data_IF_663907788178
#
_entry.id   IF_663907788178
#
_cell.length_a   1.000
_cell.length_b   1.000
_cell.length_c   1.000
_cell.angle_alpha   90.00
_cell.angle_beta   90.00
_cell.angle_gamma   90.00
#
_symmetry.space_group_name_H-M   'P 1'
#
loop_
_entity.id
_entity.type
_entity.pdbx_description
1 polymer ?
#
# COMPACT_ATOMS: atom_id res chain seq x y z
N UNK A 1 41.39 -47.04 5.26
CA UNK A 1 40.80 -46.28 4.32
C UNK A 1 39.36 -46.49 4.82
N UNK A 2 38.97 -46.28 6.33
CA UNK A 2 37.08 -46.94 6.77
C UNK A 2 37.42 -45.00 7.53
N UNK A 3 37.69 -44.79 8.31
CA UNK A 3 37.96 -43.18 9.06
C UNK A 3 37.84 -42.14 8.23
N UNK A 4 38.16 -42.22 7.13
CA UNK A 4 37.94 -40.67 6.28
C UNK A 4 36.58 -40.55 5.84
N UNK A 5 36.21 -41.91 5.42
CA UNK A 5 34.49 -42.15 4.92
C UNK A 5 33.57 -41.95 6.25
N UNK A 6 33.79 -41.87 7.04
CA UNK A 6 32.70 -41.80 8.48
C UNK A 6 32.67 -40.32 8.58
N UNK A 7 34.44 -40.13 8.56
CA UNK A 7 34.28 -38.31 9.00
C UNK A 7 33.57 -37.51 7.57
N UNK A 8 33.76 -37.59 6.67
CA UNK A 8 33.13 -37.01 5.53
C UNK A 8 31.20 -37.20 5.62
N UNK A 9 30.91 -38.65 5.75
CA UNK A 9 29.44 -38.76 5.94
C UNK A 9 29.01 -37.83 7.31
N UNK A 10 29.23 -38.03 8.45
CA UNK A 10 29.63 -37.09 9.65
C UNK A 10 29.37 -35.99 9.57
N UNK A 11 29.68 -34.80 8.59
CA UNK A 11 30.39 -33.69 8.14
C UNK A 11 28.90 -33.41 7.11
N UNK A 12 28.92 -34.01 6.25
CA UNK A 12 27.35 -34.65 5.50
C UNK A 12 26.31 -34.04 6.29
N UNK A 13 26.02 -34.95 6.86
CA UNK A 13 25.01 -35.01 7.90
C UNK A 13 24.89 -34.09 9.22
N UNK A 14 25.76 -33.33 9.59
CA UNK A 14 25.75 -32.27 10.31
C UNK A 14 25.27 -30.66 9.21
N UNK A 15 25.77 -30.90 8.13
CA UNK A 15 25.62 -30.08 6.92
C UNK A 15 24.20 -29.82 6.84
N UNK A 16 23.76 -31.25 6.72
CA UNK A 16 22.27 -31.30 6.10
C UNK A 16 21.56 -30.77 7.12
N UNK A 17 21.59 -31.49 8.11
CA UNK A 17 20.80 -30.98 9.86
C UNK A 17 20.90 -29.43 10.12
N UNK A 18 21.83 -28.98 9.98
CA UNK A 18 22.22 -27.53 9.81
C UNK A 18 21.36 -26.57 9.25
N UNK A 19 21.61 -27.55 7.54
CA UNK A 19 20.94 -26.35 6.78
C UNK A 19 19.24 -26.61 7.10
N UNK A 20 18.56 -27.86 7.10
CA UNK A 20 17.69 -28.16 7.57
C UNK A 20 16.87 -27.31 8.60
N UNK A 21 17.75 -27.05 9.85
CA UNK A 21 17.22 -26.36 11.10
C UNK A 21 17.30 -25.04 10.64
N UNK A 22 17.90 -24.70 9.85
CA UNK A 22 17.73 -23.24 9.10
C UNK A 22 16.64 -23.06 8.48
N UNK A 23 16.43 -23.79 7.71
CA UNK A 23 15.28 -23.55 6.82
C UNK A 23 13.94 -23.60 7.59
N UNK A 24 13.56 -24.30 8.69
CA UNK A 24 12.93 -24.68 9.72
C UNK A 24 12.61 -23.31 10.32
N UNK A 25 13.84 -22.46 10.97
CA UNK A 25 13.96 -21.46 11.38
C UNK A 25 13.03 -20.14 10.49
N UNK A 26 13.27 -20.28 9.21
CA UNK A 26 12.95 -19.30 8.08
C UNK A 26 11.54 -18.90 7.95
N UNK A 27 11.00 -20.84 8.11
CA UNK A 27 9.58 -20.39 8.00
C UNK A 27 8.50 -20.45 9.16
N UNK A 28 8.65 -20.55 10.30
CA UNK A 28 8.47 -20.29 11.43
C UNK A 28 7.66 -18.95 11.85
N UNK A 29 8.84 -18.14 11.56
CA UNK A 29 9.24 -16.83 11.85
C UNK A 29 7.78 -15.99 10.53
N UNK A 30 7.54 -16.28 9.55
CA UNK A 30 6.95 -15.87 8.55
C UNK A 30 5.42 -16.20 9.13
N UNK A 31 5.23 -17.37 9.43
CA UNK A 31 3.79 -17.47 9.73
C UNK A 31 3.14 -16.81 11.44
N UNK A 32 4.00 -16.36 12.01
CA UNK A 32 3.43 -16.21 13.45
C UNK A 32 3.21 -14.42 13.10
N UNK A 33 4.56 -14.19 12.04
CA UNK A 33 4.01 -12.43 11.46
C UNK A 33 3.09 -11.81 11.28
N UNK A 34 3.09 -13.31 9.64
CA UNK A 34 1.53 -12.63 9.20
C UNK A 34 0.29 -13.34 9.68
N UNK A 35 0.46 -13.70 10.85
CA UNK A 35 -0.83 -13.75 11.66
C UNK A 35 -1.40 -12.79 12.56
N UNK A 36 -0.20 -12.60 13.18
CA UNK A 36 -0.38 -11.25 14.08
C UNK A 36 -0.68 -9.76 13.12
N UNK A 37 0.03 -9.97 12.03
CA UNK A 37 -0.63 -8.52 11.79
C UNK A 37 -1.66 -8.73 11.10
N UNK A 38 -2.25 -9.99 10.62
CA UNK A 38 -4.20 -10.15 10.07
C UNK A 38 -4.28 -9.62 11.06
N UNK A 39 -4.49 -10.60 12.23
CA UNK A 39 -5.29 -9.53 13.76
C UNK A 39 -5.24 -8.32 13.57
N UNK A 40 -3.98 -7.64 13.27
CA UNK A 40 -3.56 -6.24 13.87
C UNK A 40 -4.69 -5.70 12.96
N UNK A 41 -4.71 -5.13 11.60
CA UNK A 41 -5.84 -5.14 10.40
C UNK A 41 -6.86 -5.43 10.70
N UNK A 42 -7.38 -6.33 11.28
CA UNK A 42 -8.80 -6.95 11.58
C UNK A 42 -9.17 -5.74 12.74
N UNK A 43 -8.65 -5.89 13.65
CA UNK A 43 -9.23 -4.98 15.11
C UNK A 43 -9.12 -3.60 14.59
N UNK A 44 -7.82 -3.13 13.98
CA UNK A 44 -8.26 -1.61 13.41
C UNK A 44 -9.19 -0.98 12.21
N UNK A 45 -9.14 -2.08 11.30
CA UNK A 45 -10.68 -2.38 10.35
C UNK A 45 -11.64 -2.32 11.39
N UNK A 46 -12.22 -3.06 12.23
CA UNK A 46 -13.08 -2.99 13.43
C UNK A 46 -13.65 -1.74 14.06
N UNK A 47 -12.19 -1.23 14.76
CA UNK A 47 -12.42 0.24 15.62
C UNK A 47 -13.03 1.54 14.54
N UNK A 48 -12.56 1.39 12.91
CA UNK A 48 -13.18 2.10 12.46
C UNK A 48 -14.56 2.17 11.86
N UNK A 49 -15.00 0.56 12.00
CA UNK A 49 -16.45 0.66 11.85
C UNK A 49 -17.30 1.13 13.08
N UNK A 50 -16.83 0.63 13.90
CA UNK A 50 -17.34 1.19 15.40
C UNK A 50 -17.46 2.57 15.39
N UNK A 51 -16.04 3.42 14.90
CA UNK A 51 -16.10 4.88 15.09
C UNK A 51 -17.54 5.89 13.89
N UNK A 52 -17.68 6.46 14.43
CA UNK A 52 -18.81 7.58 13.70
C UNK A 52 -18.43 8.71 13.12
N UNK A 53 -16.64 9.50 13.66
CA UNK A 53 -16.61 10.10 12.99
C UNK A 53 -15.96 9.92 11.88
N UNK A 54 -16.36 10.41 10.85
CA UNK A 54 -15.41 10.33 9.94
C UNK A 54 -14.05 10.34 9.55
N UNK A 55 -13.21 11.75 10.00
CA UNK A 55 -11.68 11.69 9.77
C UNK A 55 -10.75 10.51 10.43
N UNK A 56 -11.59 10.58 11.94
CA UNK A 56 -11.13 9.30 12.87
C UNK A 56 -10.88 7.30 11.96
N UNK A 57 -12.09 7.92 11.91
CA UNK A 57 -12.32 6.85 10.46
C UNK A 57 -11.26 6.40 9.61
N UNK A 58 -11.42 7.69 9.07
CA UNK A 58 -10.13 7.58 7.50
C UNK A 58 -9.16 6.93 8.09
N UNK A 59 -8.14 7.92 9.48
CA UNK A 59 -6.99 7.42 9.94
C UNK A 59 -7.04 5.67 9.90
N UNK A 60 -8.04 5.32 10.96
CA UNK A 60 -8.19 3.87 11.35
C UNK A 60 -7.86 3.07 10.21
N UNK A 61 -8.96 3.17 8.74
CA UNK A 61 -9.17 2.86 7.78
C UNK A 61 -7.15 3.08 6.63
N UNK A 62 -6.51 4.11 7.05
CA UNK A 62 -4.90 4.35 7.15
C UNK A 62 -4.44 3.15 7.81
N UNK A 63 -4.69 3.45 9.26
CA UNK A 63 -3.47 2.37 10.08
C UNK A 63 -3.75 1.11 9.51
N UNK A 64 -4.92 0.68 9.11
CA UNK A 64 -5.26 -0.65 8.90
C UNK A 64 -4.57 -1.18 7.28
N UNK A 65 -4.73 -0.30 6.56
CA UNK A 65 -3.95 -0.59 5.10
C UNK A 65 -2.23 -0.72 5.35
N UNK A 66 -1.81 0.44 6.52
CA UNK A 66 -0.20 0.55 6.37
C UNK A 66 0.60 -0.65 6.96
N UNK A 67 -0.42 -1.50 8.15
CA UNK A 67 0.02 -2.90 8.34
C UNK A 67 -0.55 -3.77 7.82
N UNK A 68 -1.33 -3.58 6.38
CA UNK A 68 -1.80 -5.35 5.96
C UNK A 68 -0.39 -4.94 4.63
N UNK A 69 0.24 -3.60 3.90
CA UNK A 69 1.33 -3.61 3.21
C UNK A 69 2.32 -4.31 4.09
N UNK A 70 2.64 -3.31 5.56
CA UNK A 70 3.97 -3.78 6.16
C UNK A 70 4.10 -5.47 5.92
N UNK A 71 3.04 -6.10 6.46
CA UNK A 71 3.04 -7.18 6.54
C UNK A 71 3.50 -8.26 5.55
N UNK A 72 3.34 -7.92 4.75
CA UNK A 72 3.51 -8.61 3.15
C UNK A 72 2.49 -8.89 2.55
N UNK A 73 1.02 -8.82 3.08
CA UNK A 73 -0.02 -8.94 2.90
C UNK A 73 -0.02 -8.47 1.10
N UNK A 74 -0.86 -9.31 0.68
CA UNK A 74 -1.73 -8.51 -0.77
C UNK A 74 -2.06 -7.20 -0.98
N UNK A 75 -0.85 -6.42 -1.80
CA UNK A 75 -1.17 -5.02 -2.08
C UNK A 75 -2.69 -4.94 -2.21
N UNK A 76 -3.24 -5.18 -3.18
CA UNK A 76 -4.80 -5.57 -3.04
C UNK A 76 -5.44 -5.03 -1.83
N UNK A 77 -5.35 -5.69 -0.81
CA UNK A 77 -6.21 -5.40 0.54
C UNK A 77 -5.79 -4.45 1.50
N UNK A 78 -4.57 -3.67 0.82
CA UNK A 78 -3.56 -1.95 1.21
C UNK A 78 -4.80 -1.23 0.99
N UNK A 79 -4.83 -1.62 -0.62
CA UNK A 79 -5.60 -0.08 -1.51
C UNK A 79 -6.75 -0.45 -1.51
N UNK A 80 -7.62 -1.48 -0.76
CA UNK A 80 -9.18 -1.96 -0.23
C UNK A 80 -9.16 -1.04 0.70
N UNK A 81 -8.35 -0.56 2.16
CA UNK A 81 -8.17 -0.13 2.84
C UNK A 81 -8.50 1.39 2.63
N UNK A 82 -7.41 1.82 2.18
CA UNK A 82 -6.86 3.27 1.54
C UNK A 82 -8.09 3.56 1.20
N UNK A 83 -8.96 3.30 0.01
CA UNK A 83 -10.31 3.29 -0.41
C UNK A 83 -11.22 3.46 0.19
N UNK A 84 -11.33 2.86 1.22
CA UNK A 84 -12.69 2.87 2.42
C UNK A 84 -11.67 4.08 3.32
N UNK A 85 -10.41 4.12 4.00
CA UNK A 85 -10.38 5.94 4.21
C UNK A 85 -11.03 7.16 3.21
N UNK A 86 -10.62 6.82 2.30
CA UNK A 86 -10.96 7.93 1.26
C UNK A 86 -12.79 8.39 0.53
N UNK A 87 -13.47 7.49 1.30
CA UNK A 87 -14.52 7.00 1.68
C UNK A 87 -15.00 7.74 2.95
N UNK A 88 -14.70 7.57 3.44
CA UNK A 88 -15.10 7.96 4.69
C UNK A 88 -14.86 9.56 4.86
N UNK A 89 -13.28 9.93 4.66
CA UNK A 89 -13.02 11.36 4.34
C UNK A 89 -12.51 11.67 2.94
N UNK A 90 -12.93 12.02 1.95
CA UNK A 90 -12.12 12.30 1.08
C UNK A 90 -11.19 13.42 1.05
N UNK A 91 -11.07 13.80 2.01
CA UNK A 91 -10.17 15.03 2.12
C UNK A 91 -8.99 14.52 2.65
N UNK A 92 -8.71 13.49 3.14
CA UNK A 92 -7.86 12.51 4.28
C UNK A 92 -6.63 12.43 3.13
N UNK A 93 -5.58 13.33 2.77
CA UNK A 93 -4.10 13.53 2.52
C UNK A 93 -3.49 12.49 2.98
N UNK A 94 -3.51 11.71 4.27
CA UNK A 94 -2.54 10.70 4.37
C UNK A 94 -3.31 9.29 3.74
N UNK A 95 -4.69 9.38 3.78
CA UNK A 95 -4.92 8.18 2.49
C UNK A 95 -4.83 8.24 1.32
N UNK A 96 -4.72 9.51 0.61
CA UNK A 96 -4.40 9.67 -0.59
C UNK A 96 -2.74 9.48 -1.10
N UNK A 97 -1.91 10.09 -0.23
CA UNK A 97 -0.94 9.30 -0.15
C UNK A 97 -0.38 7.94 -0.52
N UNK A 98 -0.76 7.45 0.50
CA UNK A 98 -0.56 5.82 1.08
C UNK A 98 -1.38 5.26 -0.08
N UNK A 99 -2.04 5.46 -0.65
CA UNK A 99 -2.75 4.97 -2.21
C UNK A 99 -1.06 5.22 -3.48
N UNK A 100 -1.18 6.63 -3.18
CA UNK A 100 -0.16 6.98 -4.75
C UNK A 100 1.32 6.00 -4.56
N UNK A 101 1.80 5.99 -3.10
CA UNK A 101 2.93 5.06 -3.13
C UNK A 101 2.81 3.72 -3.24
N UNK A 102 1.44 3.05 -3.02
CA UNK A 102 1.14 1.99 -2.89
C UNK A 102 1.10 1.48 -4.44
N UNK A 103 0.35 2.17 -5.36
CA UNK A 103 0.32 1.88 -6.47
C UNK A 103 0.79 2.74 -7.48
N UNK A 104 1.90 3.51 -7.18
CA UNK A 104 3.13 4.39 -8.03
C UNK A 104 4.12 3.55 -8.51
N UNK A 105 4.30 2.56 -9.11
CA UNK A 105 5.07 1.56 -9.62
C UNK A 105 4.47 1.74 -11.52
N UNK A 106 5.09 1.49 -12.13
CA UNK A 106 5.04 1.58 -13.40
C UNK A 106 3.56 0.71 -14.09
N UNK A 107 3.62 -0.68 -13.71
CA UNK A 107 2.34 -1.79 -13.82
C UNK A 107 1.03 -1.55 -13.33
N UNK A 108 1.24 -0.49 -12.35
CA UNK A 108 0.31 -0.27 -11.61
C UNK A 108 -0.47 1.36 -12.20
N UNK A 109 0.04 2.34 -12.79
CA UNK A 109 -0.47 3.43 -13.55
C UNK A 109 -1.60 3.34 -13.66
N UNK A 110 -1.86 2.88 -14.25
CA UNK A 110 -3.64 2.88 -15.43
C UNK A 110 -4.74 2.56 -14.39
N UNK A 111 -4.19 1.79 -12.87
CA UNK A 111 -5.11 1.00 -11.97
C UNK A 111 -5.13 2.47 -11.14
N UNK A 112 -4.42 3.35 -11.03
CA UNK A 112 -4.28 4.62 -10.01
C UNK A 112 -5.02 5.55 -10.93
N UNK A 113 -4.77 5.83 -11.85
CA UNK A 113 -5.30 6.97 -12.71
C UNK A 113 -6.96 6.76 -12.95
N UNK A 114 -7.38 5.55 -13.12
CA UNK A 114 -8.62 5.01 -12.80
C UNK A 114 -9.65 5.52 -11.64
N UNK A 115 -8.23 5.06 -10.23
CA UNK A 115 -9.26 5.19 -9.26
C UNK A 115 -9.14 7.24 -9.05
N UNK A 116 -8.07 7.63 -9.64
CA UNK A 116 -8.26 9.08 -9.06
C UNK A 116 -9.32 9.61 -9.75
N UNK A 117 -9.65 9.03 -11.22
CA UNK A 117 -10.66 9.68 -11.79
C UNK A 117 -11.56 9.52 -11.22
N UNK A 118 -11.89 8.63 -10.35
CA UNK A 118 -13.37 8.24 -9.61
C UNK A 118 -13.62 8.80 -8.13
N UNK A 119 -12.61 9.28 -7.77
CA UNK A 119 -12.19 10.01 -7.00
C UNK A 119 -12.54 11.06 -7.02
N UNK A 120 -12.36 12.50 -8.39
CA UNK A 120 -12.46 13.19 -8.82
C UNK A 120 -14.31 13.50 -9.13
N UNK A 121 -14.93 12.43 -9.52
CA UNK A 121 -15.95 12.14 -9.59
C UNK A 121 -17.40 12.28 -8.22
N UNK A 122 -16.28 12.23 -7.30
CA UNK A 122 -16.93 12.09 -5.67
C UNK A 122 -16.70 12.94 -4.44
N UNK A 123 -15.32 13.73 -4.88
CA UNK A 123 -15.05 14.49 -3.74
C UNK A 123 -15.15 15.85 -4.35
N UNK A 124 -16.26 16.52 -3.16
CA UNK A 124 -16.84 17.93 -3.58
C UNK A 124 -15.75 18.98 -3.90
N UNK A 125 -16.51 19.98 -4.41
CA UNK A 125 -15.27 20.97 -5.03
C UNK A 125 -14.07 21.70 -3.65
N UNK A 126 -13.06 21.81 -3.40
CA UNK A 126 -12.65 22.49 -2.74
C UNK A 126 -10.66 22.23 -2.38
N UNK A 127 -10.16 22.12 -1.64
CA UNK A 127 -8.60 21.45 -1.05
C UNK A 127 -8.76 19.89 -1.53
N UNK A 128 -9.96 19.21 -0.82
CA UNK A 128 -9.61 17.59 -1.07
C UNK A 128 -9.92 17.78 -2.86
N UNK A 129 -10.26 18.26 -3.68
CA UNK A 129 -10.37 18.00 -5.27
C UNK A 129 -9.21 18.44 -5.12
N UNK A 130 -8.57 19.47 -4.88
CA UNK A 130 -7.08 19.65 -5.53
C UNK A 130 -5.64 19.59 -5.14
N UNK A 131 -5.91 18.11 -4.25
CA UNK A 131 -5.05 17.17 -3.71
C UNK A 131 -4.96 16.25 -4.54
N UNK A 132 -6.15 15.76 -5.34
CA UNK A 132 -6.28 14.71 -6.42
C UNK A 132 -5.86 15.18 -7.75
N UNK A 133 -6.37 15.75 -8.08
CA UNK A 133 -6.11 16.70 -9.17
C UNK A 133 -4.08 16.79 -9.22
N UNK A 134 -3.55 17.08 -8.00
CA UNK A 134 -2.41 17.34 -7.93
C UNK A 134 -1.70 16.04 -8.07
N UNK A 135 -2.33 14.86 -7.41
CA UNK A 135 -2.04 13.22 -7.32
C UNK A 135 -1.68 13.20 -9.00
N UNK A 136 -2.69 13.35 -10.13
CA UNK A 136 -2.58 12.87 -10.93
C UNK A 136 -1.90 13.27 -11.34
N UNK A 137 -1.76 14.49 -11.88
CA UNK A 137 -0.70 15.69 -12.39
C UNK A 137 0.53 14.72 -12.23
N UNK A 138 0.90 14.75 -10.77
CA UNK A 138 2.64 13.90 -10.42
C UNK A 138 2.40 12.70 -10.94
N UNK A 139 1.21 11.61 -10.95
CA UNK A 139 1.26 10.54 -11.73
C UNK A 139 1.56 10.30 -13.50
N UNK A 140 1.35 11.47 -14.14
CA UNK A 140 1.65 12.01 -15.29
C UNK A 140 3.11 12.26 -15.31
N UNK A 141 3.51 13.27 -14.24
CA UNK A 141 4.89 13.89 -14.65
C UNK A 141 5.85 12.39 -14.09
N UNK A 142 5.49 11.49 -13.69
CA UNK A 142 6.50 9.92 -13.76
C UNK A 142 6.59 8.71 -14.74
N UNK A 143 6.30 9.78 -16.19
CA UNK A 143 6.17 9.35 -17.45
C UNK A 143 5.47 8.47 -17.95
N UNK A 144 4.34 8.41 -17.32
CA UNK A 144 3.36 7.46 -17.64
C UNK A 144 2.62 8.08 -18.94
N UNK A 145 1.82 7.80 -19.25
CA UNK A 145 1.41 8.18 -21.01
C UNK A 145 0.32 9.02 -20.90
N UNK A 146 0.54 9.88 -22.13
CA UNK A 146 -0.45 11.04 -22.35
C UNK A 146 0.25 12.21 -21.93
N UNK A 147 1.34 12.45 -23.13
CA UNK A 147 1.66 14.12 -22.51
C UNK A 147 0.88 15.31 -22.68
N UNK A 148 -0.26 14.89 -23.99
CA UNK A 148 -1.33 15.95 -23.40
C UNK A 148 -2.07 16.22 -22.78
N UNK A 149 -2.49 14.97 -21.82
CA UNK A 149 -3.60 15.07 -20.54
C UNK A 149 -2.50 15.63 -19.63
N UNK A 150 -1.13 15.55 -19.25
CA UNK A 150 0.01 15.70 -18.28
C UNK A 150 -0.06 17.26 -18.72
N UNK A 151 -0.06 17.73 -19.71
CA UNK A 151 0.04 19.43 -19.57
C UNK A 151 -1.57 19.81 -19.91
N UNK A 152 -2.72 19.28 -20.08
CA UNK A 152 -4.04 20.06 -19.47
C UNK A 152 -3.95 20.28 -18.22
N UNK A 153 -3.84 19.41 -17.54
CA UNK A 153 -4.10 18.98 -15.98
C UNK A 153 -3.39 20.02 -15.12
N UNK A 154 -1.69 20.42 -16.00
CA UNK A 154 -0.90 21.35 -15.47
C UNK A 154 -1.66 22.63 -15.24
N UNK A 155 -2.00 23.14 -16.65
CA UNK A 155 -2.44 24.08 -17.18
C UNK A 155 -3.90 24.62 -16.50
N UNK A 156 -4.60 23.56 -16.13
CA UNK A 156 -6.14 23.59 -14.94
C UNK A 156 -5.13 24.10 -13.60
N UNK A 157 -4.72 23.11 -13.21
CA UNK A 157 -4.40 23.62 -11.54
C UNK A 157 -3.26 24.82 -11.74
N UNK A 158 -2.57 25.72 -12.79
CA UNK A 158 -2.32 26.87 -12.23
C UNK A 158 -3.45 27.88 -13.14
N UNK A 159 -4.21 27.40 -13.41
CA UNK A 159 -5.67 28.75 -13.58
C UNK A 159 -6.11 28.84 -12.40
N UNK A 160 -6.38 27.62 -11.42
CA UNK A 160 -7.00 27.40 -10.12
C UNK A 160 -6.40 28.28 -8.99
N UNK A 161 -4.96 27.97 -8.91
CA UNK A 161 -4.05 28.34 -7.99
C UNK A 161 -4.10 29.90 -8.23
N UNK A 162 -4.29 29.85 -9.46
CA UNK A 162 -3.88 31.88 -9.54
C UNK A 162 -5.43 32.36 -8.97
N UNK A 163 -6.87 31.88 -9.04
CA UNK A 163 -7.70 32.14 -8.58
C UNK A 163 -8.19 31.95 -6.85
N UNK A 164 -7.54 31.31 -6.20
CA UNK A 164 -7.54 31.02 -4.89
C UNK A 164 -6.86 32.12 -4.26
#
# INVERSE_FOLDING_TARGET
MSLTNELLLAVAVMFALFNFWRFFQVRSRRRRGGAQTIAAVRSKAKDARATSDPGRKAELFVEAGDLARAGGTDQNLAVAYYLRALRSDPASRPALAALSATLGSPGSFRRLERVYWRLLSRVPPGEATLDVWRALADLYGRGYRHRSRARAIRLMLEVIEKRA
#
